data_IF_971230987695
#
_entry.id   IF_971230987695
#
_cell.length_a   1.000
_cell.length_b   1.000
_cell.length_c   1.000
_cell.angle_alpha   90.00
_cell.angle_beta   90.00
_cell.angle_gamma   90.00
#
_symmetry.space_group_name_H-M   'P 1'
#
loop_
_entity.id
_entity.type
_entity.pdbx_description
1 polymer ?
#
# COMPACT_ATOMS: atom_id res chain seq x y z
N UNK A 1 17.47 77.63 23.75
CA UNK A 1 16.43 76.81 24.15
C UNK A 1 15.48 76.44 23.09
N UNK A 2 16.56 75.71 21.70
CA UNK A 2 16.82 74.45 22.07
C UNK A 2 15.60 73.48 21.45
N UNK A 3 16.04 73.41 20.06
CA UNK A 3 16.92 72.77 19.00
C UNK A 3 16.43 71.40 19.05
N UNK A 4 15.55 71.05 17.93
CA UNK A 4 15.84 70.62 16.54
C UNK A 4 15.99 69.14 16.49
N UNK A 5 15.54 68.56 15.03
CA UNK A 5 16.12 67.52 14.67
C UNK A 5 15.06 66.67 13.76
N UNK A 6 13.61 66.79 13.45
CA UNK A 6 13.11 66.32 12.79
C UNK A 6 14.36 65.74 10.87
N UNK A 7 15.37 65.09 11.21
CA UNK A 7 15.79 64.66 10.65
C UNK A 7 14.84 63.96 9.47
N UNK A 8 14.85 64.20 8.20
CA UNK A 8 14.94 63.23 6.67
C UNK A 8 16.14 62.17 6.93
N UNK A 9 16.53 61.11 7.20
CA UNK A 9 17.32 60.21 7.23
C UNK A 9 16.58 59.20 6.05
N UNK A 10 16.83 59.51 4.65
CA UNK A 10 17.06 58.67 3.68
C UNK A 10 17.71 57.42 3.75
N UNK A 11 17.20 56.55 4.36
CA UNK A 11 17.63 54.88 4.84
C UNK A 11 18.05 54.34 3.19
N UNK A 12 19.28 54.37 2.86
CA UNK A 12 19.69 53.88 1.47
C UNK A 12 18.79 52.33 1.37
N UNK A 13 18.49 51.55 0.81
CA UNK A 13 18.32 50.00 0.30
C UNK A 13 19.11 49.10 1.05
N UNK A 14 18.60 48.62 2.10
CA UNK A 14 19.17 47.09 2.81
C UNK A 14 19.64 46.47 1.61
N UNK A 15 20.91 46.14 0.73
CA UNK A 15 21.02 45.12 0.97
C UNK A 15 21.51 43.62 1.05
N UNK A 16 19.69 43.22 1.20
CA UNK A 16 19.35 41.73 1.08
C UNK A 16 20.62 41.13 0.62
N UNK A 17 21.44 40.51 0.99
CA UNK A 17 22.10 39.45 1.02
C UNK A 17 21.41 38.15 0.77
N UNK A 18 20.97 37.51 -0.54
CA UNK A 18 20.10 36.87 -0.99
C UNK A 18 20.97 35.61 -1.31
N UNK A 19 21.31 35.24 -0.57
CA UNK A 19 21.80 33.91 -0.38
C UNK A 19 20.31 32.90 -0.39
N UNK A 20 20.05 32.27 -2.18
CA UNK A 20 18.42 31.74 -1.90
C UNK A 20 19.07 30.17 -0.45
N UNK A 21 17.78 30.42 -0.27
CA UNK A 21 17.83 29.03 0.72
C UNK A 21 18.07 27.54 0.26
N UNK A 22 18.45 26.61 0.55
CA UNK A 22 17.88 25.36 0.13
C UNK A 22 17.34 24.98 -1.15
N UNK A 23 15.72 25.35 -0.47
CA UNK A 23 14.80 25.14 -1.01
C UNK A 23 14.23 26.28 -2.75
N UNK A 24 15.13 27.24 -2.28
CA UNK A 24 14.90 28.20 -3.49
C UNK A 24 15.66 27.09 -4.75
N UNK A 25 17.00 27.06 -4.26
CA UNK A 25 17.67 26.36 -5.22
C UNK A 25 17.37 24.97 -5.80
N UNK A 26 16.18 24.23 -5.24
CA UNK A 26 15.73 23.19 -6.26
C UNK A 26 14.82 23.59 -7.48
N UNK A 27 13.99 24.55 -7.03
CA UNK A 27 13.03 25.31 -7.72
C UNK A 27 13.55 25.87 -9.12
N UNK A 28 14.90 26.50 -9.10
CA UNK A 28 15.71 27.51 -9.58
C UNK A 28 16.56 26.06 -10.73
N UNK A 29 17.18 25.06 -9.79
CA UNK A 29 17.89 23.93 -10.58
C UNK A 29 16.80 23.37 -11.81
N UNK A 30 15.99 23.25 -11.07
CA UNK A 30 15.05 22.43 -12.43
C UNK A 30 14.57 23.43 -12.96
N UNK A 31 14.48 24.66 -12.76
CA UNK A 31 14.18 25.43 -14.38
C UNK A 31 15.45 26.05 -14.64
N UNK A 32 16.76 25.59 -14.38
CA UNK A 32 18.08 25.86 -15.19
C UNK A 32 18.32 24.65 -15.99
N UNK A 33 18.17 23.17 -15.23
CA UNK A 33 17.55 21.99 -16.29
C UNK A 33 17.05 22.37 -17.49
N UNK A 34 16.04 22.91 -17.47
CA UNK A 34 14.94 23.21 -18.71
C UNK A 34 15.61 24.01 -19.74
N UNK A 35 16.84 25.31 -19.19
CA UNK A 35 17.17 26.10 -19.83
C UNK A 35 18.52 25.60 -20.49
N UNK A 36 18.94 24.26 -19.90
CA UNK A 36 19.99 23.63 -20.57
C UNK A 36 19.82 22.99 -21.89
N UNK A 37 18.18 22.58 -21.95
CA UNK A 37 17.74 22.21 -23.14
C UNK A 37 17.66 23.07 -24.48
N UNK A 38 17.11 24.15 -24.09
CA UNK A 38 17.11 25.81 -24.85
C UNK A 38 18.52 25.82 -25.70
N UNK A 39 19.96 26.03 -24.87
CA UNK A 39 21.25 25.88 -24.62
C UNK A 39 21.35 24.84 -25.74
N UNK A 40 20.59 23.51 -25.88
CA UNK A 40 21.25 22.68 -26.77
C UNK A 40 19.93 22.56 -27.97
N UNK A 41 19.45 23.15 -27.86
CA UNK A 41 18.66 23.89 -29.17
C UNK A 41 19.01 24.59 -29.81
N UNK A 42 19.51 25.74 -28.92
CA UNK A 42 20.11 27.09 -29.79
C UNK A 42 21.61 26.57 -30.35
N UNK A 43 22.44 25.40 -29.70
CA UNK A 43 23.81 24.73 -29.95
C UNK A 43 23.42 23.95 -31.40
N UNK A 44 22.65 23.16 -31.37
CA UNK A 44 22.19 22.51 -32.46
C UNK A 44 21.57 23.43 -33.78
N UNK A 45 21.17 24.53 -33.57
CA UNK A 45 20.36 24.94 -34.42
C UNK A 45 21.96 26.13 -35.46
N UNK A 46 22.71 26.35 -34.10
CA UNK A 46 23.78 27.24 -34.65
C UNK A 46 24.55 25.94 -35.38
N UNK A 47 24.56 24.60 -34.97
CA UNK A 47 25.47 23.72 -35.94
C UNK A 47 24.96 23.28 -37.21
N UNK A 48 23.33 23.29 -37.61
CA UNK A 48 22.82 23.17 -38.43
C UNK A 48 23.36 24.83 -39.34
N UNK A 49 23.37 26.00 -38.99
CA UNK A 49 23.70 27.15 -39.71
C UNK A 49 24.93 26.87 -40.07
N UNK A 50 26.29 26.83 -39.68
CA UNK A 50 27.36 26.06 -39.73
C UNK A 50 27.00 25.37 -41.03
N UNK A 51 25.99 24.37 -41.10
CA UNK A 51 26.30 23.25 -41.92
C UNK A 51 25.71 23.81 -43.20
N UNK A 52 24.93 24.70 -42.90
CA UNK A 52 23.87 25.32 -43.91
C UNK A 52 24.61 26.63 -44.72
N UNK A 53 25.85 26.70 -44.11
CA UNK A 53 27.00 28.08 -44.53
C UNK A 53 27.31 27.72 -45.71
N UNK A 54 27.06 28.67 -46.84
CA UNK A 54 28.16 28.23 -48.13
C UNK A 54 29.46 28.52 -48.59
N UNK A 55 29.74 28.32 -47.65
CA UNK A 55 31.56 28.95 -47.59
C UNK A 55 32.39 27.50 -47.70
N UNK A 56 31.81 26.64 -47.50
CA UNK A 56 33.16 24.94 -47.79
C UNK A 56 31.86 23.80 -47.55
N UNK A 57 31.56 23.68 -49.04
CA UNK A 57 30.64 22.70 -49.53
C UNK A 57 31.66 22.74 -50.85
N UNK A 58 32.37 20.92 -51.09
CA UNK A 58 32.70 20.54 -52.05
C UNK A 58 32.07 20.44 -53.31
N UNK A 59 31.84 20.22 -54.83
CA UNK A 59 31.02 21.02 -55.64
C UNK A 59 30.31 19.33 -56.47
N UNK A 60 30.01 18.42 -55.60
CA UNK A 60 29.99 16.67 -55.74
C UNK A 60 28.95 16.07 -54.94
N UNK A 61 27.81 16.77 -53.94
CA UNK A 61 27.57 16.39 -53.29
C UNK A 61 25.80 17.07 -53.38
N UNK A 62 25.13 16.17 -53.41
CA UNK A 62 23.85 16.63 -53.65
C UNK A 62 22.95 17.42 -52.73
N UNK A 63 23.07 18.94 -52.38
CA UNK A 63 22.45 19.08 -51.14
C UNK A 63 20.81 18.97 -50.90
N UNK A 64 20.14 17.93 -51.83
CA UNK A 64 18.90 17.82 -51.44
C UNK A 64 19.08 16.35 -50.57
N UNK A 65 19.82 15.92 -50.26
CA UNK A 65 19.80 14.43 -49.57
C UNK A 65 19.93 14.80 -48.33
N UNK A 66 21.19 15.69 -48.07
CA UNK A 66 21.06 16.25 -46.55
C UNK A 66 19.92 16.95 -46.12
N UNK A 67 19.30 17.98 -47.05
CA UNK A 67 17.76 18.28 -46.31
C UNK A 67 16.91 17.81 -46.35
N UNK A 68 16.87 17.10 -47.56
CA UNK A 68 15.60 15.75 -47.56
C UNK A 68 15.64 14.83 -45.94
N UNK A 69 16.59 14.88 -45.33
CA UNK A 69 16.51 13.49 -44.30
C UNK A 69 16.89 14.47 -42.89
N UNK A 70 17.49 15.53 -42.63
CA UNK A 70 17.41 16.40 -41.69
C UNK A 70 16.24 17.43 -41.46
N UNK A 71 15.16 17.60 -42.54
CA UNK A 71 14.31 18.14 -42.26
C UNK A 71 13.28 17.50 -41.68
N UNK A 72 12.90 16.31 -42.07
CA UNK A 72 12.30 15.33 -41.63
C UNK A 72 12.17 15.16 -40.42
N UNK A 73 13.34 14.77 -39.78
CA UNK A 73 14.08 14.30 -38.64
C UNK A 73 13.87 15.43 -37.37
N UNK A 74 14.23 16.66 -38.43
CA UNK A 74 13.81 18.15 -37.19
C UNK A 74 12.18 18.00 -37.13
N UNK A 75 11.37 17.89 -37.36
CA UNK A 75 9.99 17.84 -37.71
C UNK A 75 9.17 16.53 -36.84
N UNK A 76 10.06 15.09 -36.75
CA UNK A 76 9.77 14.48 -35.98
C UNK A 76 10.05 14.43 -34.56
N UNK A 77 11.11 14.74 -34.23
CA UNK A 77 11.36 15.58 -33.12
C UNK A 77 10.57 16.51 -32.13
N UNK A 78 9.91 17.45 -33.45
CA UNK A 78 9.55 18.46 -32.85
C UNK A 78 8.13 18.06 -32.43
N UNK A 79 7.24 16.47 -33.42
CA UNK A 79 6.42 16.29 -33.43
C UNK A 79 6.15 15.39 -31.92
N UNK A 80 7.10 14.62 -31.51
CA UNK A 80 7.58 13.68 -30.52
C UNK A 80 7.36 14.54 -29.07
N UNK A 81 8.11 15.59 -29.32
CA UNK A 81 8.00 16.90 -28.41
C UNK A 81 6.91 17.17 -28.16
N UNK A 82 6.00 17.56 -28.99
CA UNK A 82 4.40 18.02 -29.03
C UNK A 82 3.38 17.16 -28.19
N UNK A 83 3.67 15.91 -28.65
CA UNK A 83 3.16 14.46 -28.22
C UNK A 83 3.46 14.36 -26.49
N UNK A 84 4.64 14.46 -26.33
CA UNK A 84 5.10 14.31 -24.92
C UNK A 84 4.71 15.16 -24.12
N UNK A 85 4.84 16.42 -24.40
CA UNK A 85 4.52 17.49 -23.93
C UNK A 85 3.28 17.78 -22.56
N UNK A 86 2.20 17.09 -22.93
CA UNK A 86 1.29 16.72 -22.20
C UNK A 86 1.46 15.92 -21.15
N UNK A 87 2.05 14.37 -21.16
CA UNK A 87 2.30 13.63 -20.65
C UNK A 87 3.84 14.32 -19.39
N UNK A 88 4.58 15.27 -19.82
CA UNK A 88 5.20 16.04 -18.79
C UNK A 88 4.80 16.95 -17.96
N UNK A 89 3.68 17.71 -18.72
CA UNK A 89 2.80 18.75 -17.89
C UNK A 89 1.95 18.32 -17.35
N UNK A 90 1.47 16.64 -16.88
CA UNK A 90 0.79 16.22 -16.32
C UNK A 90 1.98 15.74 -14.99
N UNK A 91 3.05 15.42 -15.47
CA UNK A 91 4.15 14.78 -14.34
C UNK A 91 4.42 16.03 -13.02
N UNK A 92 4.93 17.03 -13.96
CA UNK A 92 4.93 18.70 -13.37
C UNK A 92 3.58 18.38 -12.53
N UNK A 93 2.28 18.83 -13.19
CA UNK A 93 1.52 18.81 -12.20
C UNK A 93 1.39 17.97 -11.07
N UNK A 94 1.42 16.75 -11.36
CA UNK A 94 1.20 15.75 -9.94
C UNK A 94 2.49 15.95 -9.45
N UNK A 95 3.73 16.27 -9.23
CA UNK A 95 4.84 16.83 -8.68
C UNK A 95 4.09 18.08 -7.56
N UNK A 96 3.60 19.15 -9.09
CA UNK A 96 3.21 20.45 -8.01
C UNK A 96 1.79 20.33 -7.15
N UNK A 97 1.24 19.18 -7.78
CA UNK A 97 -0.25 19.08 -6.83
C UNK A 97 0.09 18.28 -5.41
N UNK A 98 1.02 17.21 -5.20
CA UNK A 98 1.67 17.35 -4.33
C UNK A 98 2.56 17.77 -3.09
N UNK A 99 2.74 18.92 -3.54
CA UNK A 99 3.00 19.99 -3.21
C UNK A 99 2.45 21.49 -2.47
N UNK A 100 1.08 21.40 -3.44
CA UNK A 100 -0.07 21.86 -2.89
C UNK A 100 -0.71 21.07 -1.79
N UNK A 101 -1.05 19.88 -1.98
CA UNK A 101 -1.33 19.09 -0.90
C UNK A 101 -0.78 19.09 0.02
N UNK A 102 0.94 19.20 0.17
CA UNK A 102 1.42 19.94 1.40
C UNK A 102 0.94 20.69 2.07
N UNK A 103 1.09 21.95 1.26
CA UNK A 103 0.43 22.99 1.81
C UNK A 103 -1.22 23.02 2.44
N UNK A 104 -1.76 21.99 1.55
CA UNK A 104 -3.43 22.01 2.06
C UNK A 104 -2.86 20.88 3.82
N UNK A 105 -2.17 20.34 3.80
CA UNK A 105 -2.16 19.57 4.94
C UNK A 105 -1.28 20.72 6.04
N UNK A 106 -0.31 21.38 5.71
CA UNK A 106 -0.19 22.40 6.98
C UNK A 106 -1.79 23.97 6.96
N UNK A 107 -2.71 23.42 6.72
CA UNK A 107 -4.00 24.10 6.57
C UNK A 107 -5.29 22.99 7.15
N UNK A 108 -4.78 22.22 7.90
CA UNK A 108 -5.54 21.14 9.24
C UNK A 108 -5.06 21.93 10.61
N UNK A 109 -5.48 23.33 10.27
CA UNK A 109 -5.54 24.38 12.02
C UNK A 109 -6.89 23.80 12.15
N UNK A 110 -7.16 23.13 13.15
CA UNK A 110 -8.48 22.39 13.72
C UNK A 110 -9.40 23.35 13.64
N UNK A 111 -10.43 23.01 13.28
CA UNK A 111 -11.67 23.46 12.66
C UNK A 111 -12.09 24.62 14.01
N UNK A 112 -12.25 25.87 14.09
CA UNK A 112 -12.63 26.72 14.91
C UNK A 112 -13.76 26.32 15.84
N UNK A 113 -13.67 25.68 17.21
CA UNK A 113 -14.38 25.27 18.22
C UNK A 113 -14.24 27.63 18.66
N UNK A 114 -15.78 27.45 18.69
CA UNK A 114 -15.83 28.63 19.49
C UNK A 114 -15.21 28.64 20.70
N UNK A 115 -13.62 29.70 20.91
CA UNK A 115 -13.20 29.32 22.17
C UNK A 115 -11.85 28.79 22.11
N UNK A 116 -11.43 30.01 22.10
CA UNK A 116 -10.15 30.18 21.61
C UNK A 116 -9.17 29.54 22.65
N UNK A 117 -8.11 28.27 21.66
CA UNK A 117 -6.65 28.01 21.83
C UNK A 117 -5.85 28.37 21.26
N UNK A 118 -4.53 29.44 21.14
CA UNK A 118 -3.71 29.77 19.95
C UNK A 118 -3.37 28.88 19.38
N UNK A 119 -2.70 28.44 18.24
CA UNK A 119 -2.05 27.75 17.38
C UNK A 119 -0.62 27.01 18.38
N UNK A 120 -0.67 26.28 18.33
CA UNK A 120 0.57 26.06 19.08
C UNK A 120 1.99 25.83 18.12
N UNK A 121 2.38 27.09 18.93
CA UNK A 121 3.59 27.36 17.98
C UNK A 121 4.95 26.70 18.14
N UNK A 122 5.05 25.77 16.86
CA UNK A 122 6.47 24.54 17.01
C UNK A 122 7.51 25.27 17.68
N UNK A 123 7.90 24.65 18.57
CA UNK A 123 9.29 25.21 18.95
C UNK A 123 10.57 24.63 18.36
N UNK A 124 11.80 25.60 18.12
CA UNK A 124 12.76 24.75 18.05
C UNK A 124 13.36 24.10 19.04
N UNK A 125 14.07 22.89 18.31
CA UNK A 125 15.05 22.10 19.18
C UNK A 125 15.98 22.31 20.20
N UNK A 126 16.23 22.52 21.18
CA UNK A 126 17.44 23.03 21.84
C UNK A 126 18.91 22.14 21.52
N UNK A 127 19.62 22.56 21.34
CA UNK A 127 20.90 21.45 20.99
C UNK A 127 21.21 20.37 21.80
N UNK A 128 20.68 20.41 22.71
CA UNK A 128 20.28 19.07 23.93
C UNK A 128 19.98 18.30 23.08
N UNK A 129 18.28 18.80 22.78
CA UNK A 129 16.94 17.65 22.00
C UNK A 129 18.01 17.10 21.05
N UNK A 130 18.08 18.26 19.61
CA UNK A 130 18.97 17.69 18.61
C UNK A 130 20.13 16.39 18.60
N UNK A 131 20.76 16.43 19.99
CA UNK A 131 21.78 16.08 19.96
C UNK A 131 20.98 14.33 20.68
N UNK A 132 20.33 14.64 21.28
CA UNK A 132 19.27 13.03 21.71
C UNK A 132 18.70 12.72 20.53
N UNK A 133 18.38 13.67 19.49
CA UNK A 133 17.41 12.75 18.23
C UNK A 133 19.01 12.39 17.41
N UNK A 134 19.57 12.96 17.14
CA UNK A 134 20.86 12.34 16.16
C UNK A 134 21.21 11.27 16.94
N UNK A 135 21.50 10.93 18.49
CA UNK A 135 21.95 10.07 18.91
C UNK A 135 20.73 8.70 18.59
N UNK A 136 19.55 8.90 18.64
CA UNK A 136 18.52 8.02 18.27
C UNK A 136 18.24 7.50 16.98
N UNK A 137 18.92 8.32 15.99
CA UNK A 137 18.75 8.15 14.51
C UNK A 137 19.95 7.05 14.52
N UNK A 138 20.91 7.30 15.61
CA UNK A 138 22.43 6.31 14.99
C UNK A 138 21.88 4.90 16.24
N UNK A 139 21.69 4.92 17.07
CA UNK A 139 20.96 3.90 17.81
C UNK A 139 19.61 3.18 16.89
N UNK A 140 18.94 3.84 16.41
CA UNK A 140 18.07 3.00 15.15
C UNK A 140 18.51 2.10 14.11
N UNK A 141 19.58 3.54 13.39
CA UNK A 141 20.32 2.60 12.14
C UNK A 141 20.94 1.36 12.86
N UNK A 142 21.74 1.75 13.81
CA UNK A 142 22.64 0.58 14.20
C UNK A 142 21.83 -1.09 15.12
N UNK A 143 20.30 -0.62 15.54
CA UNK A 143 19.33 -1.82 15.38
C UNK A 143 19.36 -2.73 14.15
N UNK A 144 19.16 -1.74 12.97
CA UNK A 144 18.44 -2.34 11.89
C UNK A 144 19.35 -2.54 10.81
N UNK A 145 20.81 -2.22 11.01
CA UNK A 145 21.46 -2.16 9.77
C UNK A 145 22.78 -2.55 10.65
N UNK A 146 23.53 -3.28 9.52
CA UNK A 146 24.76 -4.02 9.91
C UNK A 146 25.76 -3.39 9.52
N UNK A 147 26.92 -3.43 9.49
CA UNK A 147 28.10 -2.37 9.42
C UNK A 147 28.35 -2.54 8.12
N UNK A 148 27.75 -2.81 7.15
CA UNK A 148 27.90 -2.70 5.64
C UNK A 148 26.45 -1.76 5.46
N UNK A 149 25.66 -1.22 6.03
CA UNK A 149 24.56 -0.62 5.74
C UNK A 149 23.70 -1.28 5.15
N UNK A 150 23.43 -2.34 5.21
CA UNK A 150 22.18 -3.49 4.80
C UNK A 150 21.15 -3.84 5.78
N UNK A 151 19.99 -4.20 5.92
CA UNK A 151 19.38 -4.99 7.01
C UNK A 151 20.22 -5.48 7.33
N UNK A 152 19.97 -6.07 8.62
CA UNK A 152 20.35 -7.35 9.47
C UNK A 152 20.04 -8.62 9.28
N UNK A 153 20.06 -9.50 9.93
CA UNK A 153 19.51 -10.49 9.78
C UNK A 153 17.81 -10.70 10.95
N UNK A 154 17.29 -10.64 10.50
CA UNK A 154 15.65 -11.28 11.29
C UNK A 154 15.28 -12.36 11.13
N UNK A 155 14.78 -12.96 12.66
CA UNK A 155 13.71 -13.96 12.72
C UNK A 155 12.42 -13.27 12.98
N UNK A 156 11.74 -14.48 12.97
CA UNK A 156 10.13 -14.05 13.33
C UNK A 156 9.85 -14.27 14.85
N UNK A 157 9.45 -13.46 15.58
CA UNK A 157 9.10 -13.75 17.24
C UNK A 157 7.86 -14.83 17.27
N UNK A 158 7.84 -16.00 17.43
CA UNK A 158 6.96 -17.17 17.26
C UNK A 158 6.60 -17.62 18.73
N UNK A 159 7.00 -16.47 20.25
CA UNK A 159 6.21 -16.40 20.93
C UNK A 159 4.32 -16.05 21.12
N UNK A 160 3.55 -16.95 21.80
CA UNK A 160 2.12 -17.23 21.51
C UNK A 160 1.42 -15.86 21.54
N UNK A 161 1.86 -14.64 22.19
CA UNK A 161 1.41 -13.23 22.38
C UNK A 161 2.02 -12.35 20.83
N UNK A 162 3.10 -12.83 20.67
CA UNK A 162 3.41 -12.49 18.94
C UNK A 162 2.67 -12.94 17.38
N UNK A 163 2.54 -14.43 18.04
CA UNK A 163 2.04 -14.94 16.77
C UNK A 163 0.60 -14.94 16.29
N UNK A 164 -0.19 -14.60 17.73
CA UNK A 164 -1.42 -14.59 17.71
C UNK A 164 -1.85 -13.02 17.05
N UNK A 165 -0.72 -12.08 17.38
CA UNK A 165 -1.52 -10.84 16.78
C UNK A 165 -2.11 -11.23 14.94
N UNK A 166 -3.45 -10.29 15.35
CA UNK A 166 -4.32 -10.12 13.85
C UNK A 166 -4.44 -9.15 14.01
N UNK A 167 -5.24 -8.32 13.00
CA UNK A 167 -6.23 -6.87 12.58
C UNK A 167 -7.49 -7.08 13.73
N UNK A 168 -7.29 -5.69 13.86
CA UNK A 168 -8.51 -5.68 15.24
C UNK A 168 -9.66 -5.49 13.58
N UNK A 169 -10.91 -6.08 14.48
CA UNK A 169 -11.59 -6.19 13.50
C UNK A 169 -12.71 -4.99 13.92
N UNK A 170 -13.34 -4.24 12.93
CA UNK A 170 -14.40 -3.01 13.12
C UNK A 170 -15.74 -3.51 13.11
N UNK A 171 -16.56 -2.86 14.07
CA UNK A 171 -17.32 -2.78 14.57
C UNK A 171 -18.56 -3.70 13.51
N UNK A 172 -18.59 -3.14 12.29
CA UNK A 172 -19.11 -4.04 11.16
C UNK A 172 -19.20 -5.41 11.09
N UNK A 173 -18.18 -5.68 11.35
CA UNK A 173 -17.58 -7.31 11.46
C UNK A 173 -18.71 -8.58 12.84
N UNK A 174 -18.26 -7.31 13.53
CA UNK A 174 -18.77 -8.14 14.73
C UNK A 174 -20.43 -7.71 15.06
N UNK A 175 -21.16 -6.91 13.94
CA UNK A 175 -22.46 -7.11 13.24
C UNK A 175 -22.47 -8.60 12.36
N UNK A 176 -21.79 -8.57 11.79
CA UNK A 176 -22.33 -9.94 10.79
C UNK A 176 -22.17 -10.78 10.87
N UNK A 177 -21.27 -11.21 12.65
CA UNK A 177 -20.98 -12.32 13.34
C UNK A 177 -22.45 -12.78 13.90
N UNK A 178 -22.84 -11.88 14.25
CA UNK A 178 -24.52 -11.99 15.43
C UNK A 178 -25.52 -11.77 14.25
N UNK A 179 -24.99 -11.56 13.01
CA UNK A 179 -26.55 -11.43 12.40
C UNK A 179 -27.26 -13.55 12.26
N UNK A 180 -28.55 -13.00 12.26
CA UNK A 180 -29.27 -14.43 11.79
C UNK A 180 -30.40 -14.34 11.18
N UNK A 181 -30.89 -15.03 10.29
CA UNK A 181 -32.39 -14.98 9.49
C UNK A 181 -32.30 -13.44 8.37
N UNK A 182 -30.85 -13.31 8.45
CA UNK A 182 -31.04 -11.81 7.29
C UNK A 182 -30.85 -12.58 5.73
N UNK A 183 -31.49 -11.65 5.13
CA UNK A 183 -31.57 -12.33 3.79
C UNK A 183 -31.22 -11.02 2.66
N UNK A 184 -30.62 -11.24 1.62
CA UNK A 184 -29.92 -10.39 0.46
C UNK A 184 -30.88 -9.85 -0.11
N UNK A 185 -31.23 -8.98 -0.39
CA UNK A 185 -31.72 -8.04 -1.90
C UNK A 185 -31.08 -8.42 -2.93
N UNK A 186 -30.76 -8.97 -3.82
CA UNK A 186 -30.01 -9.68 -4.87
C UNK A 186 -30.93 -8.56 -6.06
N UNK A 187 -31.80 -8.37 -6.50
CA UNK A 187 -31.97 -7.54 -7.32
C UNK A 187 -31.37 -5.96 -6.98
N UNK A 188 -30.98 -5.70 -5.80
CA UNK A 188 -30.31 -4.65 -5.70
C UNK A 188 -29.06 -4.25 -5.17
N UNK A 189 -28.30 -5.98 -5.10
CA UNK A 189 -26.71 -6.40 -5.73
C UNK A 189 -26.48 -6.40 -6.38
N UNK A 190 -27.41 -6.81 -7.94
CA UNK A 190 -27.75 -7.08 -9.14
C UNK A 190 -27.32 -5.60 -9.40
N UNK A 191 -28.05 -4.61 -9.22
CA UNK A 191 -27.91 -2.82 -9.50
C UNK A 191 -27.12 -2.18 -8.99
N UNK A 192 -26.49 -2.63 -7.80
CA UNK A 192 -25.20 -1.93 -7.16
C UNK A 192 -23.79 -2.38 -8.02
N UNK A 193 -23.62 -3.29 -8.41
CA UNK A 193 -22.82 -4.10 -9.09
C UNK A 193 -22.69 -3.82 -10.70
N UNK A 194 -24.23 -3.41 -11.27
CA UNK A 194 -23.49 -2.46 -12.69
C UNK A 194 -23.86 -1.21 -11.97
N UNK A 195 -23.92 -0.50 -11.52
CA UNK A 195 -24.17 1.06 -11.41
C UNK A 195 -22.40 0.84 -11.01
N UNK A 196 -21.19 0.24 -10.44
CA UNK A 196 -20.21 0.64 -10.15
C UNK A 196 -19.07 -0.42 -11.51
N UNK A 197 -20.30 -0.87 -12.63
CA UNK A 197 -19.21 -1.15 -13.75
C UNK A 197 -18.59 -2.56 -13.41
N UNK A 198 -19.03 -3.29 -12.59
CA UNK A 198 -18.49 -4.42 -11.79
C UNK A 198 -19.12 -6.13 -11.89
N UNK A 199 -20.44 -6.21 -12.89
CA UNK A 199 -21.36 -6.70 -13.14
C UNK A 199 -20.74 -7.90 -14.50
N UNK A 200 -19.84 -8.69 -14.01
CA UNK A 200 -18.74 -9.39 -15.44
C UNK A 200 -20.00 -10.86 -15.46
N UNK A 201 -19.26 -11.42 -16.60
CA UNK A 201 -19.69 -12.59 -16.72
C UNK A 201 -19.91 -13.47 -15.24
N UNK A 202 -18.76 -14.15 -14.27
CA UNK A 202 -18.73 -14.54 -13.17
C UNK A 202 -19.83 -13.83 -12.42
N UNK A 203 -20.11 -12.78 -12.07
CA UNK A 203 -20.88 -12.12 -11.61
C UNK A 203 -22.75 -13.16 -12.31
N UNK A 204 -22.82 -12.64 -13.18
CA UNK A 204 -23.84 -12.75 -14.19
C UNK A 204 -24.58 -14.58 -13.83
N UNK A 205 -23.42 -15.19 -14.08
CA UNK A 205 -23.79 -16.47 -15.10
C UNK A 205 -23.58 -17.58 -13.69
N UNK A 206 -22.71 -17.25 -12.70
CA UNK A 206 -22.36 -18.06 -11.77
C UNK A 206 -22.58 -17.59 -10.10
N UNK A 207 -22.22 -16.61 -9.59
CA UNK A 207 -22.14 -16.46 -8.31
C UNK A 207 -23.84 -15.89 -8.13
N UNK A 208 -24.02 -14.90 -9.19
CA UNK A 208 -25.67 -14.53 -8.40
C UNK A 208 -26.48 -15.35 -8.94
N UNK A 209 -26.77 -15.88 -9.71
CA UNK A 209 -27.59 -17.74 -9.96
C UNK A 209 -27.51 -18.29 -8.65
N UNK A 210 -26.61 -18.91 -8.31
CA UNK A 210 -26.57 -19.71 -7.42
C UNK A 210 -26.50 -19.28 -6.04
N UNK A 211 -26.43 -17.97 -5.23
CA UNK A 211 -26.56 -17.28 -4.42
C UNK A 211 -27.74 -17.08 -4.40
N UNK A 212 -29.31 -16.85 -5.41
CA UNK A 212 -29.86 -16.28 -5.51
C UNK A 212 -30.53 -17.70 -5.33
N UNK A 213 -30.56 -18.97 -5.90
CA UNK A 213 -31.31 -20.36 -5.27
C UNK A 213 -31.37 -20.48 -3.60
N UNK A 214 -30.24 -20.20 -2.89
CA UNK A 214 -29.60 -20.52 -2.33
C UNK A 214 -31.20 -19.84 -0.91
N UNK A 215 -31.88 -18.37 -1.76
CA UNK A 215 -32.69 -17.88 -0.62
C UNK A 215 -33.66 -18.49 0.19
N UNK A 216 -34.51 -19.75 -0.29
CA UNK A 216 -34.91 -20.69 0.49
C UNK A 216 -34.50 -21.41 0.94
N UNK A 217 -33.25 -22.32 0.98
CA UNK A 217 -32.13 -23.46 1.17
C UNK A 217 -32.11 -23.16 2.73
N UNK A 218 -33.33 -24.03 3.96
CA UNK A 218 -33.08 -24.11 5.48
C UNK A 218 -32.07 -25.46 5.87
N UNK A 219 -31.60 -25.46 6.33
CA UNK A 219 -30.56 -26.18 7.01
C UNK A 219 -29.52 -26.81 5.88
N UNK A 220 -29.31 -26.03 4.65
CA UNK A 220 -28.08 -26.60 4.41
C UNK A 220 -26.79 -25.15 4.58
N UNK A 221 -25.73 -25.28 4.82
CA UNK A 221 -24.35 -24.62 5.09
C UNK A 221 -24.15 -23.19 4.41
N UNK A 222 -24.52 -23.33 2.81
CA UNK A 222 -24.48 -22.36 1.71
C UNK A 222 -25.66 -21.60 2.57
N UNK A 223 -26.92 -22.16 2.23
CA UNK A 223 -28.17 -21.16 2.28
C UNK A 223 -28.21 -20.35 3.89
N UNK A 224 -27.72 -21.02 4.81
CA UNK A 224 -27.28 -20.35 6.29
C UNK A 224 -26.44 -19.53 6.19
N UNK A 225 -25.43 -19.37 5.62
CA UNK A 225 -24.02 -18.31 5.58
C UNK A 225 -24.31 -17.41 3.63
N UNK A 226 -23.98 -17.49 2.87
CA UNK A 226 -24.45 -16.66 2.06
C UNK A 226 -25.57 -15.73 1.68
N UNK A 227 -26.46 -15.95 2.19
CA UNK A 227 -27.67 -14.89 1.95
C UNK A 227 -27.54 -13.17 3.33
N UNK A 228 -26.67 -14.05 3.80
CA UNK A 228 -26.07 -13.15 5.07
C UNK A 228 -24.52 -12.53 4.35
N UNK A 229 -23.83 -13.18 3.91
CA UNK A 229 -22.45 -12.45 3.56
C UNK A 229 -23.27 -11.32 1.99
N UNK A 230 -23.87 -11.77 1.04
CA UNK A 230 -24.33 -10.95 0.00
C UNK A 230 -25.22 -9.89 0.50
N UNK A 231 -26.00 -9.85 1.67
CA UNK A 231 -26.25 -8.71 2.56
C UNK A 231 -25.19 -7.47 2.67
N UNK A 232 -24.10 -8.16 3.49
CA UNK A 232 -23.51 -7.02 4.13
C UNK A 232 -22.64 -6.75 2.85
N UNK A 233 -22.31 -7.31 2.41
CA UNK A 233 -21.55 -7.02 1.02
C UNK A 233 -21.99 -6.00 0.07
N UNK A 234 -24.16 -6.07 -0.22
CA UNK A 234 -24.86 -5.20 -0.61
C UNK A 234 -24.41 -3.94 0.62
N UNK A 235 -24.57 -3.97 1.61
CA UNK A 235 -24.07 -3.06 2.90
C UNK A 235 -23.00 -2.13 2.33
N UNK A 236 -21.77 -2.72 2.59
CA UNK A 236 -20.62 -2.05 2.02
C UNK A 236 -20.84 -0.96 0.75
N UNK A 237 -21.46 -1.80 -0.91
CA UNK A 237 -21.56 -1.73 -1.95
C UNK A 237 -22.63 -0.27 -1.64
N UNK A 238 -23.40 -0.13 -0.75
CA UNK A 238 -24.43 1.31 -0.93
C UNK A 238 -24.16 2.50 0.41
N UNK A 239 -22.90 1.99 1.05
CA UNK A 239 -22.00 2.94 2.05
C UNK A 239 -21.14 4.26 1.37
N UNK A 240 -21.77 5.88 1.05
CA UNK A 240 -21.18 6.53 0.99
C UNK A 240 -19.78 7.29 1.14
N UNK A 241 -19.35 6.57 2.26
CA UNK A 241 -17.83 7.08 2.82
C UNK A 241 -17.17 6.20 2.23
N UNK A 242 -17.23 4.91 1.26
CA UNK A 242 -16.74 4.14 0.65
C UNK A 242 -16.62 4.50 -0.82
N UNK A 243 -15.37 4.64 -1.32
CA UNK A 243 -14.93 5.27 -3.02
C UNK A 243 -15.64 4.05 -3.60
N UNK A 244 -16.04 4.98 -5.05
CA UNK A 244 -16.61 3.94 -5.93
C UNK A 244 -15.83 2.72 -6.81
N UNK A 245 -14.23 3.34 -6.26
CA UNK A 245 -13.42 2.76 -7.19
C UNK A 245 -12.66 1.41 -6.20
N UNK A 246 -13.07 1.76 -5.09
CA UNK A 246 -12.74 0.73 -3.91
C UNK A 246 -13.60 -0.88 -4.13
N UNK A 247 -15.28 -0.12 -4.34
CA UNK A 247 -16.41 -0.69 -4.01
C UNK A 247 -16.14 -1.68 -5.54
N UNK A 248 -15.42 -0.94 -6.80
CA UNK A 248 -15.90 -1.94 -7.76
C UNK A 248 -14.18 -2.90 -7.62
N UNK A 249 -13.06 -2.47 -7.07
CA UNK A 249 -12.19 -3.15 -6.96
C UNK A 249 -12.58 -4.73 -6.35
N UNK A 250 -13.27 -4.13 -5.02
CA UNK A 250 -13.96 -5.37 -4.47
C UNK A 250 -14.81 -6.32 -4.87
N UNK A 251 -15.52 -5.64 -5.60
CA UNK A 251 -16.89 -6.74 -6.57
C UNK A 251 -15.86 -7.20 -7.91
N UNK A 252 -15.07 -6.76 -8.23
CA UNK A 252 -14.07 -7.65 -9.31
C UNK A 252 -13.38 -9.00 -8.67
N UNK A 253 -12.80 -8.41 -7.39
CA UNK A 253 -12.24 -9.40 -6.63
C UNK A 253 -12.34 -10.55 -6.14
N UNK A 254 -13.85 -10.61 -6.03
CA UNK A 254 -14.69 -11.61 -5.66
C UNK A 254 -15.54 -12.04 -6.73
N UNK A 255 -15.51 -11.03 -7.61
CA UNK A 255 -15.37 -12.32 -9.41
C UNK A 255 -14.75 -12.97 -9.98
N UNK A 256 -13.38 -12.99 -9.22
CA UNK A 256 -12.43 -14.11 -9.96
C UNK A 256 -12.41 -15.13 -9.10
N UNK A 257 -12.93 -15.02 -8.08
CA UNK A 257 -13.45 -16.53 -7.54
C UNK A 257 -14.09 -17.49 -7.53
N UNK A 258 -14.85 -16.92 -8.91
CA UNK A 258 -16.19 -17.40 -9.74
C UNK A 258 -15.76 -19.38 -9.39
N UNK A 259 -14.41 -19.54 -10.54
CA UNK A 259 -14.55 -20.66 -10.70
C UNK A 259 -13.57 -21.93 -9.14
N UNK A 260 -13.44 -21.03 -7.99
CA UNK A 260 -13.14 -22.17 -6.71
C UNK A 260 -14.44 -22.20 -6.75
N UNK A 261 -14.27 -23.45 -5.60
CA UNK A 261 -14.91 -24.01 -4.53
C UNK A 261 -15.81 -22.83 -3.81
N UNK A 262 -17.25 -23.06 -3.12
CA UNK A 262 -18.07 -22.31 -3.04
C UNK A 262 -17.37 -21.46 -1.02
N UNK A 263 -16.70 -22.36 -0.35
CA UNK A 263 -16.73 -21.52 0.75
C UNK A 263 -15.18 -21.26 0.25
N UNK A 264 -14.29 -20.84 -0.36
CA UNK A 264 -13.34 -20.26 -0.89
C UNK A 264 -14.12 -18.95 -1.09
N UNK A 265 -15.25 -18.57 -2.10
CA UNK A 265 -16.11 -16.98 -1.92
C UNK A 265 -16.44 -16.61 -0.71
N UNK A 266 -17.03 -17.35 0.12
CA UNK A 266 -17.01 -16.89 1.99
C UNK A 266 -15.82 -15.97 1.72
N UNK A 267 -14.64 -16.87 1.93
CA UNK A 267 -13.27 -15.94 2.25
C UNK A 267 -12.98 -14.88 1.49
N UNK A 268 -13.13 -14.70 0.25
CA UNK A 268 -13.06 -13.97 -0.35
C UNK A 268 -14.13 -12.50 -0.08
N UNK A 269 -15.11 -12.82 -0.29
CA UNK A 269 -16.00 -12.08 0.33
C UNK A 269 -15.83 -11.26 1.34
N UNK A 270 -15.05 -12.33 2.56
CA UNK A 270 -14.90 -11.50 3.96
C UNK A 270 -13.65 -10.74 3.84
N UNK A 271 -12.49 -11.01 3.11
CA UNK A 271 -11.56 -10.10 2.48
C UNK A 271 -11.74 -8.85 1.71
N UNK A 272 -13.00 -9.35 1.00
CA UNK A 272 -12.87 -7.86 -0.14
C UNK A 272 -13.70 -7.16 1.13
N UNK A 273 -14.57 -7.47 2.17
CA UNK A 273 -14.90 -6.51 3.30
C UNK A 273 -14.49 -6.02 4.44
N UNK A 274 -13.34 -6.37 4.13
CA UNK A 274 -12.33 -6.12 5.21
C UNK A 274 -11.14 -5.15 4.57
N UNK A 275 -10.86 -4.86 3.44
CA UNK A 275 -10.67 -4.29 2.22
C UNK A 275 -11.32 -2.97 2.33
N UNK A 276 -12.46 -3.12 1.94
CA UNK A 276 -13.64 -1.68 1.81
C UNK A 276 -13.70 -1.38 2.92
N UNK A 277 -13.46 -2.14 4.36
CA UNK A 277 -13.98 -1.21 5.67
C UNK A 277 -13.12 -0.60 6.53
N UNK A 278 -11.46 -1.19 5.90
CA UNK A 278 -10.14 -1.08 6.74
C UNK A 278 -9.76 0.70 6.50
N UNK A 279 -10.38 1.01 7.54
CA UNK A 279 -9.81 2.76 7.60
C UNK A 279 -8.44 2.85 7.62
N UNK A 280 -8.20 3.32 6.69
CA UNK A 280 -6.84 4.01 6.83
C UNK A 280 -6.49 4.92 7.78
N UNK A 281 -7.14 4.72 9.19
CA UNK A 281 -6.82 5.26 10.54
C UNK A 281 -6.24 4.44 11.22
N UNK A 282 -5.79 3.07 11.29
CA UNK A 282 -5.16 2.20 12.03
C UNK A 282 -3.92 1.65 11.39
N UNK A 283 -2.88 2.22 10.72
CA UNK A 283 -1.84 1.70 10.36
C UNK A 283 -1.07 0.56 10.54
N UNK A 284 -1.62 0.19 11.96
CA UNK A 284 -1.13 -1.23 12.42
C UNK A 284 -1.87 -1.87 11.97
N UNK A 285 -3.21 -1.83 11.23
CA UNK A 285 -4.36 -3.13 11.01
C UNK A 285 -3.48 -3.44 9.53
N UNK A 286 -3.39 -2.24 9.27
CA UNK A 286 -2.92 -2.57 8.01
C UNK A 286 -1.46 -3.91 7.52
N UNK A 287 -0.86 -2.81 8.67
CA UNK A 287 0.91 -3.71 8.65
C UNK A 287 0.42 -5.34 8.99
N UNK A 288 -0.79 -5.75 10.24
CA UNK A 288 -1.11 -6.43 10.34
C UNK A 288 -1.54 -7.59 9.64
N UNK A 289 -2.85 -7.03 8.73
CA UNK A 289 -3.00 -7.18 7.36
C UNK A 289 -2.39 -8.28 6.22
N UNK A 290 -0.73 -7.24 6.23
CA UNK A 290 -0.12 -7.98 5.54
C UNK A 290 1.07 -9.34 5.67
N UNK A 291 0.97 -8.63 7.35
CA UNK A 291 1.62 -9.90 8.22
C UNK A 291 0.85 -11.21 8.32
N UNK A 292 -0.68 -11.31 7.96
CA UNK A 292 -1.58 -12.10 7.88
C UNK A 292 -1.30 -12.66 6.49
N UNK A 293 -1.60 -12.38 5.60
CA UNK A 293 -1.37 -12.64 4.29
C UNK A 293 -0.22 -13.00 3.72
N UNK A 294 1.26 -12.76 4.51
CA UNK A 294 2.53 -13.26 4.52
C UNK A 294 2.29 -14.73 5.04
N UNK A 295 1.92 -14.82 6.28
CA UNK A 295 1.55 -16.18 6.98
C UNK A 295 0.56 -16.87 5.79
N UNK A 296 -0.45 -16.79 5.81
CA UNK A 296 -1.11 -17.65 4.75
C UNK A 296 -0.25 -17.94 3.44
N UNK A 297 0.57 -16.77 2.74
CA UNK A 297 1.36 -17.15 1.62
C UNK A 297 2.20 -18.78 2.05
N UNK A 298 2.92 -18.66 3.41
CA UNK A 298 4.28 -19.86 3.43
C UNK A 298 2.85 -20.95 4.53
N UNK A 299 1.69 -21.00 4.15
CA UNK A 299 0.73 -21.97 4.72
C UNK A 299 0.67 -22.80 3.10
N UNK A 300 0.59 -22.01 2.24
CA UNK A 300 0.09 -22.51 0.99
C UNK A 300 1.60 -23.28 0.37
N UNK A 301 2.44 -22.27 0.32
CA UNK A 301 4.28 -23.26 0.06
C UNK A 301 4.73 -24.45 0.81
N UNK A 302 4.25 -24.40 1.78
CA UNK A 302 4.47 -25.64 2.72
C UNK A 302 3.75 -26.35 1.93
N UNK A 303 2.36 -26.15 1.78
CA UNK A 303 1.14 -27.59 1.49
C UNK A 303 1.53 -27.87 -0.18
N UNK A 304 1.97 -26.89 -1.00
CA UNK A 304 2.20 -27.65 -2.10
C UNK A 304 3.74 -28.25 -1.92
N UNK A 305 4.89 -27.78 -1.08
CA UNK A 305 5.88 -28.73 -1.22
C UNK A 305 5.88 -30.08 -0.85
N UNK A 306 4.77 -30.37 0.10
CA UNK A 306 4.20 -31.54 1.17
C UNK A 306 3.22 -32.35 -0.15
N UNK A 307 2.78 -32.03 -0.74
CA UNK A 307 2.08 -32.08 -2.40
C UNK A 307 2.68 -33.08 -3.32
N UNK A 308 4.13 -31.83 -3.20
CA UNK A 308 5.39 -32.64 -4.31
C UNK A 308 6.14 -33.49 -3.60
N UNK A 309 6.47 -33.46 -1.99
CA UNK A 309 7.00 -34.63 -1.62
C UNK A 309 6.12 -36.20 -1.59
N UNK A 310 5.10 -35.55 -1.65
CA UNK A 310 3.99 -37.54 -2.08
C UNK A 310 4.04 -37.42 -3.17
N UNK A 311 3.70 -36.85 -3.77
CA UNK A 311 3.72 -37.25 -5.59
C UNK A 311 5.22 -38.00 -5.54
N UNK A 312 6.50 -37.57 -5.67
CA UNK A 312 8.24 -37.93 -5.73
C UNK A 312 8.06 -39.05 -4.65
N UNK A 313 7.38 -39.72 -3.89
CA UNK A 313 7.16 -40.89 -3.31
C UNK A 313 6.40 -42.12 -3.48
N UNK A 314 5.39 -41.59 -4.70
CA UNK A 314 4.04 -42.39 -5.39
C UNK A 314 4.05 -42.04 -7.00
N UNK A 315 4.75 -42.75 -7.70
CA UNK A 315 5.51 -42.34 -9.30
C UNK A 315 4.41 -42.15 -10.07
N UNK A 316 3.00 -41.95 -9.97
CA UNK A 316 1.62 -42.36 -10.63
C UNK A 316 0.46 -41.19 -9.78
N UNK A 317 0.65 -40.52 -10.23
CA UNK A 317 -0.48 -39.13 -10.02
C UNK A 317 -0.24 -38.08 -10.93
N UNK A 318 -1.14 -37.81 -11.75
CA UNK A 318 -1.20 -36.89 -13.36
C UNK A 318 -1.78 -35.73 -12.40
N UNK A 319 -1.28 -34.43 -12.66
CA UNK A 319 -1.72 -33.46 -11.81
C UNK A 319 -2.44 -32.17 -12.44
N UNK A 320 -2.91 -32.87 -13.91
CA UNK A 320 -3.74 -31.51 -14.38
C UNK A 320 -5.01 -31.47 -14.12
N UNK A 321 -5.81 -31.98 -12.83
CA UNK A 321 -6.83 -31.72 -12.64
C UNK A 321 -7.14 -31.47 -11.18
N UNK A 322 -8.47 -30.07 -12.04
CA UNK A 322 -8.91 -28.93 -11.34
C UNK A 322 -9.58 -29.47 -9.67
N UNK A 323 -9.17 -30.73 -9.37
CA UNK A 323 -9.09 -31.33 -7.90
C UNK A 323 -8.19 -30.31 -7.17
N UNK A 324 -7.07 -30.29 -7.27
CA UNK A 324 -5.98 -30.14 -6.75
C UNK A 324 -6.30 -28.15 -6.16
N UNK A 325 -6.58 -27.51 -6.79
CA UNK A 325 -6.72 -26.14 -6.47
C UNK A 325 -7.84 -25.75 -5.61
N UNK A 326 -8.90 -26.91 -5.19
CA UNK A 326 -10.21 -26.95 -3.94
C UNK A 326 -9.32 -27.62 -3.09
N UNK A 327 -8.26 -28.62 -3.05
CA UNK A 327 -8.08 -29.35 -2.04
C UNK A 327 -6.87 -28.68 -1.14
N UNK A 328 -5.82 -27.34 -1.63
CA UNK A 328 -5.57 -26.88 -1.02
C UNK A 328 -6.41 -25.50 -0.08
N UNK A 329 -7.25 -25.43 -0.34
CA UNK A 329 -7.82 -24.53 0.34
C UNK A 329 -8.56 -24.84 1.40
N UNK A 330 -9.07 -26.22 1.45
CA UNK A 330 -9.87 -27.07 2.28
C UNK A 330 -8.96 -27.09 3.46
N UNK A 331 -7.60 -27.22 3.30
CA UNK A 331 -6.36 -27.83 3.40
C UNK A 331 -6.45 -26.51 4.92
N UNK A 332 -5.82 -25.22 3.78
CA UNK A 332 -5.44 -23.93 4.90
C UNK A 332 -6.58 -23.42 5.78
N UNK A 333 -7.84 -23.62 5.12
CA UNK A 333 -9.07 -23.55 6.03
C UNK A 333 -9.01 -24.43 7.30
N UNK A 334 -8.97 -25.59 7.13
CA UNK A 334 -8.79 -26.77 8.47
C UNK A 334 -7.81 -26.39 9.18
N UNK A 335 -6.70 -25.95 8.72
CA UNK A 335 -5.49 -25.13 9.63
C UNK A 335 -6.03 -24.07 10.66
N UNK A 336 -6.74 -23.15 9.94
CA UNK A 336 -7.27 -21.77 10.20
C UNK A 336 -8.24 -22.17 11.12
N UNK A 337 -9.56 -23.12 10.91
CA UNK A 337 -10.63 -23.03 11.85
C UNK A 337 -9.46 -23.92 13.51
N UNK A 338 -8.53 -24.86 13.08
CA UNK A 338 -7.78 -25.46 14.24
C UNK A 338 -7.10 -24.14 14.88
N UNK A 339 -6.13 -23.82 14.59
CA UNK A 339 -4.90 -23.20 15.11
C UNK A 339 -4.80 -21.87 14.81
N UNK A 340 -6.40 -21.17 13.51
CA UNK A 340 -5.62 -19.91 13.42
C UNK A 340 -5.66 -18.48 14.02
N UNK A 341 -6.38 -18.78 15.22
CA UNK A 341 -6.48 -17.47 16.34
C UNK A 341 -4.80 -17.90 17.20
N UNK A 342 -4.23 -18.88 16.97
CA UNK A 342 -2.74 -19.08 17.57
C UNK A 342 -1.84 -18.61 16.67
N UNK A 343 -2.63 -18.38 15.44
CA UNK A 343 -1.50 -18.25 13.89
C UNK A 343 -1.52 -16.69 13.90
N UNK A 344 -2.56 -15.60 14.59
CA UNK A 344 -3.07 -14.49 14.02
C UNK A 344 -4.05 -14.57 12.53
N UNK A 345 -4.56 -15.33 12.29
CA UNK A 345 -4.81 -15.57 11.12
C UNK A 345 -6.36 -14.81 11.07
N UNK A 346 -7.05 -14.23 9.94
CA UNK A 346 -8.42 -14.29 10.52
C UNK A 346 -9.70 -15.21 10.22
N UNK A 347 -9.90 -15.27 10.91
CA UNK A 347 -10.94 -16.58 11.40
C UNK A 347 -12.38 -16.56 11.79
N UNK A 348 -12.73 -15.31 11.27
CA UNK A 348 -13.86 -14.65 11.81
C UNK A 348 -15.17 -15.42 10.41
N UNK A 349 -14.60 -15.86 9.17
CA UNK A 349 -15.65 -16.59 8.49
C UNK A 349 -15.55 -17.91 8.71
N UNK A 350 -14.61 -17.75 9.63
CA UNK A 350 -14.82 -19.54 9.96
C UNK A 350 -15.50 -19.77 11.40
N UNK A 351 -16.19 -18.64 11.94
CA UNK A 351 -16.43 -18.53 12.93
C UNK A 351 -18.05 -18.30 13.48
N UNK A 352 -19.27 -18.58 14.17
CA UNK A 352 -20.92 -18.58 14.48
C UNK A 352 -21.29 -18.97 13.62
N UNK A 353 -21.90 -18.51 12.96
CA UNK A 353 -22.82 -18.37 11.95
C UNK A 353 -22.33 -18.54 10.83
N UNK A 354 -21.30 -18.31 10.45
CA UNK A 354 -20.38 -18.41 9.21
C UNK A 354 -19.38 -20.02 8.65
N UNK A 355 -19.57 -19.98 10.51
CA UNK A 355 -18.74 -21.17 10.02
C UNK A 355 -19.06 -22.88 9.32
N UNK A 356 -20.46 -22.75 9.12
CA UNK A 356 -21.08 -24.19 8.89
C UNK A 356 -20.28 -24.03 7.27
N UNK A 357 -20.10 -22.88 6.50
CA UNK A 357 -19.39 -23.17 5.37
C UNK A 357 -18.53 -23.89 5.35
N UNK A 358 -17.41 -24.00 6.18
CA UNK A 358 -16.21 -23.94 6.68
C UNK A 358 -15.88 -25.51 6.25
N UNK A 359 -17.14 -25.84 7.91
CA UNK A 359 -17.31 -27.52 8.90
C UNK A 359 -17.74 -28.50 7.11
N UNK A 360 -18.12 -28.08 6.10
CA UNK A 360 -18.43 -28.54 4.87
C UNK A 360 -16.81 -29.24 4.47
N UNK A 361 -16.00 -28.09 4.63
CA UNK A 361 -15.00 -27.96 3.93
C UNK A 361 -13.56 -29.19 4.64
N UNK A 362 -13.78 -29.01 5.72
CA UNK A 362 -12.77 -29.44 6.87
C UNK A 362 -13.62 -30.94 7.20
N UNK A 363 -12.92 -32.04 7.17
CA UNK A 363 -13.58 -32.85 7.47
C UNK A 363 -13.38 -33.40 8.33
N UNK A 364 -14.15 -33.27 9.97
CA UNK A 364 -14.22 -33.73 11.39
C UNK A 364 -12.98 -34.69 11.70
N UNK A 365 -12.25 -35.44 10.39
CA UNK A 365 -11.27 -37.04 10.54
C UNK A 365 -10.27 -36.53 10.49
N UNK A 366 -9.80 -35.44 9.90
CA UNK A 366 -8.61 -35.22 8.98
C UNK A 366 -7.72 -34.15 10.50
N UNK A 367 -7.68 -34.53 11.40
CA UNK A 367 -6.74 -33.76 12.10
C UNK A 367 -5.10 -33.82 11.54
N UNK A 368 -4.86 -34.99 11.48
CA UNK A 368 -3.10 -35.34 11.25
C UNK A 368 -2.84 -34.22 10.19
N UNK A 369 -3.65 -34.45 9.09
CA UNK A 369 -2.70 -33.45 7.99
C UNK A 369 -2.56 -32.13 8.66
N UNK A 370 -3.48 -31.44 9.50
CA UNK A 370 -3.75 -30.01 9.88
C UNK A 370 -3.02 -29.76 11.12
N UNK A 371 -2.89 -31.21 11.82
CA UNK A 371 -1.34 -30.35 12.73
C UNK A 371 -0.04 -30.48 12.01
N UNK A 372 0.41 -31.77 11.47
CA UNK A 372 2.02 -31.66 10.73
C UNK A 372 1.81 -30.65 9.94
N UNK A 373 1.25 -29.97 9.19
CA UNK A 373 1.29 -28.32 8.50
C UNK A 373 1.45 -26.97 9.44
N UNK A 374 0.93 -27.28 10.23
CA UNK A 374 1.15 -26.11 11.39
C UNK A 374 1.65 -26.73 12.04
N UNK A 375 2.91 -27.58 12.55
CA UNK A 375 3.94 -27.80 13.40
C UNK A 375 5.04 -27.52 12.11
N UNK A 376 5.30 -27.86 10.52
CA UNK A 376 5.50 -27.12 9.86
C UNK A 376 5.85 -26.09 9.24
N UNK A 377 5.02 -24.99 9.75
CA UNK A 377 4.34 -23.78 9.42
C UNK A 377 5.34 -22.75 10.79
N UNK A 378 5.45 -23.46 12.27
CA UNK A 378 5.55 -22.99 13.12
C UNK A 378 7.62 -22.85 13.21
N UNK A 379 7.90 -24.06 12.59
CA UNK A 379 8.72 -24.12 12.33
C UNK A 379 9.87 -23.53 11.18
N UNK A 380 9.18 -23.15 10.08
CA UNK A 380 9.64 -22.61 8.40
C UNK A 380 9.41 -20.98 9.08
N UNK A 381 7.83 -20.53 9.89
CA UNK A 381 7.96 -19.42 10.13
C UNK A 381 9.14 -18.41 11.26
N UNK A 382 9.49 -19.35 12.28
CA UNK A 382 10.54 -18.90 13.00
C UNK A 382 12.13 -18.15 12.33
N UNK A 383 11.77 -19.00 10.83
CA UNK A 383 13.35 -18.52 9.94
C UNK A 383 12.85 -17.65 9.05
N UNK A 384 11.58 -16.76 9.47
CA UNK A 384 10.78 -16.09 8.13
C UNK A 384 10.88 -14.96 8.32
N UNK A 385 12.10 -14.13 8.64
CA UNK A 385 11.96 -12.66 8.96
C UNK A 385 12.24 -11.98 8.73
N UNK A 386 13.45 -12.30 7.48
CA UNK A 386 14.05 -11.36 6.19
C UNK A 386 12.84 -11.38 5.50
N UNK A 387 12.09 -12.72 4.86
CA UNK A 387 11.02 -13.07 3.83
C UNK A 387 9.91 -12.14 4.27
N UNK A 388 9.68 -11.85 5.97
CA UNK A 388 7.80 -11.50 6.18
C UNK A 388 8.56 -9.67 5.67
N UNK A 389 9.78 -9.41 6.45
CA UNK A 389 9.57 -7.92 6.23
C UNK A 389 9.93 -7.83 4.19
N UNK A 390 10.57 -8.47 3.72
CA UNK A 390 10.34 -8.17 1.89
C UNK A 390 8.69 -8.32 1.76
N UNK A 391 7.74 -8.99 1.97
CA UNK A 391 6.54 -9.49 1.65
C UNK A 391 5.86 -8.01 2.40
N UNK A 392 5.99 -8.05 2.97
CA UNK A 392 5.15 -6.54 3.94
C UNK A 392 5.75 -5.21 3.36
N UNK A 393 6.95 -5.17 2.56
CA UNK A 393 7.64 -3.79 2.09
C UNK A 393 7.03 -4.11 0.34
N UNK A 394 6.96 -5.15 0.07
CA UNK A 394 6.55 -5.09 -1.53
C UNK A 394 4.86 -4.80 -1.26
N UNK A 395 4.08 -5.02 -0.14
CA UNK A 395 2.70 -5.02 -0.55
C UNK A 395 2.58 -3.62 -0.16
N UNK A 396 3.58 -2.78 1.01
CA UNK A 396 3.55 -1.20 0.91
C UNK A 396 3.78 -0.44 -0.35
N UNK A 397 4.69 -0.69 -1.05
CA UNK A 397 5.16 0.01 -2.39
C UNK A 397 4.05 -0.74 -3.05
N UNK A 398 3.26 -2.04 -3.58
CA UNK A 398 2.41 -1.79 -4.36
C UNK A 398 0.50 -1.21 -3.50
N UNK A 399 1.08 -0.51 -2.60
CA UNK A 399 -0.53 0.07 -2.05
C UNK A 399 -1.06 1.12 -2.57
N UNK A 400 -2.16 1.53 -2.89
CA UNK A 400 -2.81 2.83 -2.69
C UNK A 400 -2.46 4.07 -1.99
N UNK A 401 -1.84 5.71 -2.67
CA UNK A 401 -1.15 6.32 -1.90
C UNK A 401 -1.90 6.42 -0.54
N UNK A 402 -3.17 6.36 -0.68
CA UNK A 402 -4.16 6.34 0.69
C UNK A 402 -3.71 5.64 1.79
N UNK A 403 -3.65 4.36 1.04
CA UNK A 403 -3.04 3.59 2.68
C UNK A 403 -1.56 3.43 2.96
N UNK A 404 -0.82 3.73 2.08
CA UNK A 404 0.59 3.93 2.04
C UNK A 404 0.84 5.23 2.76
N UNK A 405 -0.10 6.54 3.07
CA UNK A 405 0.06 7.54 3.95
C UNK A 405 0.00 7.19 5.26
N UNK A 406 -1.36 6.18 5.29
CA UNK A 406 -1.60 5.62 7.09
C UNK A 406 -0.95 4.77 7.18
N UNK A 407 0.20 4.45 6.50
CA UNK A 407 1.24 3.88 7.10
C UNK A 407 2.46 4.64 7.81
N UNK A 408 2.84 5.47 6.81
CA UNK A 408 3.72 6.78 7.14
C UNK A 408 2.74 7.41 8.07
N UNK A 409 1.91 7.80 8.50
CA UNK A 409 1.12 8.76 9.71
C UNK A 409 1.31 7.80 10.73
N UNK A 410 1.06 6.47 11.07
CA UNK A 410 0.81 5.77 12.16
C UNK A 410 2.69 5.58 12.47
N UNK A 411 3.32 5.96 11.32
CA UNK A 411 5.01 5.62 11.56
C UNK A 411 5.49 7.05 12.75
N UNK A 412 4.95 7.94 12.61
CA UNK A 412 5.11 9.70 12.93
C UNK A 412 4.53 9.50 14.27
N UNK A 413 3.46 8.71 14.32
CA UNK A 413 2.84 8.97 16.13
C UNK A 413 3.68 7.99 16.47
N UNK A 414 4.28 6.78 15.81
CA UNK A 414 5.20 6.01 16.87
C UNK A 414 6.39 6.80 17.20
N UNK A 415 7.13 7.11 16.02
CA UNK A 415 8.09 8.24 16.33
C UNK A 415 7.90 9.29 17.34
N UNK A 416 6.83 10.12 17.51
CA UNK A 416 6.43 10.65 17.97
C UNK A 416 6.35 10.28 19.86
N UNK A 417 5.83 9.45 19.86
CA UNK A 417 5.44 8.59 21.22
C UNK A 417 6.74 8.34 21.56
N UNK A 418 8.10 7.91 20.74
CA UNK A 418 9.37 7.39 21.14
C UNK A 418 9.76 8.42 22.12
N UNK A 419 9.91 9.92 21.10
CA UNK A 419 10.71 11.00 21.37
C UNK A 419 10.40 11.57 22.67
N UNK A 420 9.08 11.79 22.61
CA UNK A 420 8.39 12.43 23.68
C UNK A 420 8.90 13.98 23.94
N UNK A 421 8.84 14.56 22.78
CA UNK A 421 8.88 15.75 22.45
C UNK A 421 7.72 16.86 21.44
N UNK A 422 6.68 16.75 22.90
CA UNK A 422 6.00 17.51 22.27
C UNK A 422 6.07 19.03 21.76
N UNK A 423 5.31 19.18 20.43
CA UNK A 423 5.40 21.02 20.27
C UNK A 423 6.69 21.24 18.95
N UNK A 424 7.72 20.26 19.09
CA UNK A 424 8.80 20.49 17.53
C UNK A 424 8.25 18.81 16.62
N UNK A 425 9.26 19.16 15.67
CA UNK A 425 9.30 18.34 14.42
C UNK A 425 10.12 17.24 14.44
N UNK A 426 10.52 16.99 15.91
CA UNK A 426 12.02 16.16 15.76
C UNK A 426 11.52 14.37 15.53
N UNK A 427 10.25 13.77 15.23
CA UNK A 427 9.95 13.03 14.88
C UNK A 427 9.72 13.11 13.18
N UNK A 428 9.87 13.95 12.61
CA UNK A 428 9.96 13.91 11.44
C UNK A 428 11.02 13.88 11.34
N UNK A 429 12.31 14.58 11.61
CA UNK A 429 13.33 14.61 11.15
C UNK A 429 13.90 13.17 11.34
N UNK A 430 12.91 12.45 12.48
CA UNK A 430 13.46 11.00 12.70
C UNK A 430 13.08 10.01 11.02
N UNK A 431 11.75 10.03 10.48
CA UNK A 431 11.30 9.75 10.13
C UNK A 431 11.97 9.68 8.68
N UNK A 432 12.73 10.93 8.39
CA UNK A 432 13.21 11.47 7.05
C UNK A 432 14.59 10.53 6.89
N UNK A 433 14.35 9.92 8.53
CA UNK A 433 16.19 9.02 8.46
C UNK A 433 15.99 7.59 7.39
N UNK A 434 14.34 7.26 7.95
CA UNK A 434 13.81 6.07 7.23
C UNK A 434 13.20 6.21 5.90
N UNK A 435 13.30 7.43 4.92
CA UNK A 435 12.93 7.35 4.38
C UNK A 435 13.77 7.59 3.16
N UNK A 436 13.05 7.49 2.14
CA UNK A 436 14.44 7.50 0.24
C UNK A 436 14.06 8.77 -0.09
N UNK A 437 14.70 8.65 -1.00
CA UNK A 437 14.57 10.80 -1.83
C UNK A 437 13.21 11.28 -2.06
N UNK A 438 12.04 10.16 -2.44
CA UNK A 438 10.79 10.65 -2.64
C UNK A 438 10.21 10.55 -1.36
N UNK A 439 10.37 10.44 -0.20
CA UNK A 439 9.61 10.73 1.19
C UNK A 439 8.46 9.48 1.00
N UNK A 440 9.61 8.59 0.65
CA UNK A 440 8.73 6.88 0.71
C UNK A 440 9.28 6.47 1.88
N UNK A 441 9.00 5.28 3.01
CA UNK A 441 9.42 4.79 3.61
C UNK A 441 10.22 3.49 2.93
N UNK A 442 11.51 3.48 3.17
CA UNK A 442 11.88 2.46 2.77
C UNK A 442 12.01 0.93 3.79
N UNK A 443 13.04 0.00 3.42
CA UNK A 443 12.46 -1.38 4.08
C UNK A 443 12.90 -1.14 6.05
N UNK A 444 13.86 -0.49 6.05
CA UNK A 444 14.31 -0.35 7.32
C UNK A 444 13.40 0.12 8.15
N UNK A 445 12.67 1.03 7.40
CA UNK A 445 11.05 1.73 7.92
C UNK A 445 10.36 0.16 8.12
N UNK A 446 9.97 -0.63 7.78
CA UNK A 446 9.13 -1.67 7.51
C UNK A 446 9.49 -2.07 8.71
N UNK A 447 11.02 -3.08 9.06
CA UNK A 447 11.46 -3.83 9.65
C UNK A 447 11.73 -3.08 11.18
N UNK A 448 11.46 -1.49 11.01
CA UNK A 448 11.26 -1.00 12.73
C UNK A 448 10.31 -1.20 12.68
N UNK A 449 8.87 -1.08 11.91
CA UNK A 449 7.15 -1.68 12.70
C UNK A 449 7.44 -2.65 13.17
N UNK A 450 8.05 -3.42 12.21
CA UNK A 450 7.85 -4.83 12.35
C UNK A 450 8.47 -5.48 14.11
N UNK A 451 9.47 -4.62 14.02
CA UNK A 451 10.02 -4.96 15.42
C UNK A 451 9.03 -4.32 16.91
N UNK A 452 8.67 -3.44 16.20
CA UNK A 452 7.57 -2.37 17.46
C UNK A 452 6.82 -3.16 17.37
N UNK A 453 5.63 -4.00 16.63
CA UNK A 453 4.83 -4.55 16.44
C UNK A 453 5.28 -6.05 17.51
N UNK A 454 6.52 -6.70 18.03
CA UNK A 454 7.13 -7.46 18.16
C UNK A 454 7.05 -8.64 17.58
N UNK A 455 6.84 -8.68 16.03
CA UNK A 455 6.64 -9.69 14.65
C UNK A 455 8.04 -10.16 14.45
N UNK A 456 8.83 -9.17 14.40
CA UNK A 456 10.13 -9.64 14.44
C UNK A 456 11.26 -10.05 15.28
N UNK A 457 12.68 -10.11 15.80
CA UNK A 457 13.49 -10.26 16.46
C UNK A 457 14.63 -10.39 15.91
N UNK A 458 15.63 -9.67 16.45
CA UNK A 458 16.98 -10.22 15.84
C UNK A 458 17.95 -11.29 15.63
N UNK A 459 18.67 -11.80 15.40
CA UNK A 459 19.07 -13.10 15.26
C UNK A 459 19.91 -13.63 16.36
#
# INVERSE_FOLDING_TARGET
>A
MDIAGYSFVEKAPHTVSSHPSPREVSCIQTWLKNTQFIDLLISTAHAFQAICSPRKWPKSCSCFSAVAICVPALITTILLYLLLLPIRLLLSFSSCCFHWYRKSFNILSPKKIPGGVPPLSLRSLTENEKKEVDNLITSLKLILLDETGKLRSFNTNTSPEALSKAPELLPFFKDLERAQGVTCNYDHLEAALKCYNAYDNSWKNIILPYVRSLKNERGHPDGETFPILMHFFLLALNDPLIPKDKKRKAALFISLSASACKPTWGEVIIRALMQLYSKSSLGENQLLMWVQEAKEALLLELHEHRAVLKEARFETINIHDQQFDDEEWHIINGVKHHYGKELGLATFHLQENLSKLTLRQTSRDLKTPYIELFNDFKEAYAKYGETLITKVFKAYKSADPTTQATVHDYTLSLLQNLLNLPNTTAHVDLLESLCDENYELKIEAIAYLLLTLDLIQEV
#
